data_IF_054197791796
#
_entry.id   IF_054197791796
#
_cell.length_a   1.000
_cell.length_b   1.000
_cell.length_c   1.000
_cell.angle_alpha   90.00
_cell.angle_beta   90.00
_cell.angle_gamma   90.00
#
_symmetry.space_group_name_H-M   'P 1'
#
loop_
_entity.id
_entity.type
_entity.pdbx_description
1 polymer ?
#
# COMPACT_ATOMS: atom_id res chain seq x y z
N UNK A 1 1.78 12.52 -29.34
CA UNK A 1 1.36 11.12 -28.62
C UNK A 1 0.83 11.24 -27.55
N UNK A 2 0.28 10.33 -27.22
CA UNK A 2 0.14 9.79 -25.51
C UNK A 2 1.03 8.47 -25.02
N UNK A 3 1.57 8.77 -24.37
CA UNK A 3 2.58 7.92 -23.49
C UNK A 3 1.92 7.09 -22.42
N UNK A 4 0.97 7.66 -22.16
CA UNK A 4 0.12 7.13 -20.94
C UNK A 4 -0.50 5.53 -21.41
N UNK A 5 -0.59 5.52 -22.39
CA UNK A 5 -1.57 4.22 -23.29
C UNK A 5 -0.34 3.09 -23.39
N UNK A 6 1.23 3.42 -22.82
CA UNK A 6 1.98 2.42 -22.81
C UNK A 6 3.03 2.13 -22.33
N UNK A 7 3.04 1.06 -21.58
CA UNK A 7 4.09 1.23 -20.64
C UNK A 7 5.67 1.49 -21.44
N UNK A 8 6.82 1.77 -20.54
CA UNK A 8 8.13 1.99 -20.84
C UNK A 8 8.38 1.39 -21.64
N UNK A 9 8.62 -0.02 -21.56
CA UNK A 9 8.94 -1.13 -22.17
C UNK A 9 8.05 -1.31 -23.51
N UNK A 10 6.87 -1.73 -23.45
CA UNK A 10 6.08 -1.15 -24.77
C UNK A 10 6.79 -0.15 -25.64
N UNK A 11 7.02 0.60 -25.35
CA UNK A 11 6.80 2.49 -26.14
C UNK A 11 8.29 2.08 -26.85
N UNK A 12 9.85 1.47 -25.51
CA UNK A 12 10.69 1.40 -26.53
C UNK A 12 11.01 0.12 -27.53
N UNK A 13 10.29 -0.93 -26.91
CA UNK A 13 9.96 -1.80 -28.02
C UNK A 13 9.34 -1.52 -29.89
N UNK A 14 8.80 -0.46 -29.30
CA UNK A 14 7.72 -0.61 -30.78
C UNK A 14 8.47 0.37 -31.72
N UNK A 15 9.01 1.67 -30.45
CA UNK A 15 9.42 3.04 -31.29
C UNK A 15 10.56 3.18 -30.74
N UNK A 16 11.23 2.63 -30.04
CA UNK A 16 13.14 2.86 -29.52
C UNK A 16 14.21 3.02 -30.63
N UNK A 17 13.49 2.48 -31.95
CA UNK A 17 14.26 2.88 -33.07
C UNK A 17 14.19 4.74 -33.82
N UNK A 18 13.23 5.29 -33.22
CA UNK A 18 13.00 6.81 -33.35
C UNK A 18 13.03 7.79 -32.60
N UNK A 19 13.67 8.95 -33.23
CA UNK A 19 14.52 10.13 -32.94
C UNK A 19 13.10 11.10 -31.79
N UNK A 20 13.75 11.62 -30.83
CA UNK A 20 12.56 12.33 -29.77
C UNK A 20 11.35 13.69 -30.76
N UNK A 21 12.45 14.00 -31.83
CA UNK A 21 11.42 14.97 -32.80
C UNK A 21 10.18 14.23 -32.78
N UNK A 22 10.25 13.23 -33.31
CA UNK A 22 9.05 12.12 -34.16
C UNK A 22 8.26 12.13 -32.89
N UNK A 23 8.52 12.56 -31.41
CA UNK A 23 7.57 12.39 -30.79
C UNK A 23 7.08 13.95 -29.95
N UNK A 24 7.61 14.71 -30.26
CA UNK A 24 7.90 16.56 -30.00
C UNK A 24 8.21 16.36 -28.73
N UNK A 25 9.57 15.66 -28.52
CA UNK A 25 9.90 15.59 -27.26
C UNK A 25 11.22 16.46 -27.58
N UNK A 26 11.57 17.17 -26.13
CA UNK A 26 12.69 17.66 -25.90
C UNK A 26 13.89 17.28 -26.52
N UNK A 27 14.62 17.88 -27.74
CA UNK A 27 15.85 17.41 -27.70
C UNK A 27 17.41 18.07 -27.65
N UNK A 28 18.25 17.21 -26.53
CA UNK A 28 18.89 17.93 -25.95
C UNK A 28 20.26 18.45 -27.25
N UNK A 29 21.33 19.78 -27.29
CA UNK A 29 22.09 20.04 -27.64
C UNK A 29 23.30 18.93 -28.83
N UNK A 30 23.29 18.01 -27.77
CA UNK A 30 24.41 17.05 -27.95
C UNK A 30 23.88 15.94 -29.15
N UNK A 31 22.21 15.51 -29.37
CA UNK A 31 21.68 15.04 -29.92
C UNK A 31 21.67 15.04 -31.58
N UNK A 32 22.67 15.03 -32.56
CA UNK A 32 23.13 14.70 -33.78
C UNK A 32 21.72 14.40 -34.83
N UNK A 33 20.63 14.44 -34.52
CA UNK A 33 19.34 13.89 -35.50
C UNK A 33 19.17 12.92 -36.43
N UNK A 34 19.63 11.76 -36.36
CA UNK A 34 19.65 10.58 -36.96
C UNK A 34 20.62 10.04 -37.83
N UNK A 35 22.10 10.65 -37.42
CA UNK A 35 23.49 10.42 -38.36
C UNK A 35 23.63 8.86 -37.33
N UNK A 36 23.27 8.52 -36.13
CA UNK A 36 23.38 7.65 -35.54
C UNK A 36 22.29 6.76 -35.02
N UNK A 37 22.41 5.49 -35.16
CA UNK A 37 20.73 4.54 -34.78
C UNK A 37 21.48 4.93 -32.90
N UNK A 38 22.76 4.56 -32.05
CA UNK A 38 22.96 4.46 -31.06
C UNK A 38 23.10 5.99 -30.35
N UNK A 39 23.40 7.22 -30.66
CA UNK A 39 22.92 8.29 -29.98
C UNK A 39 21.43 9.02 -30.34
N UNK A 40 20.70 8.36 -31.58
CA UNK A 40 19.26 8.48 -31.45
C UNK A 40 18.73 7.70 -30.07
N UNK A 41 18.93 6.98 -29.99
CA UNK A 41 18.12 6.03 -28.92
C UNK A 41 18.57 6.74 -27.26
N UNK A 42 19.89 6.45 -27.35
CA UNK A 42 20.33 7.35 -26.10
C UNK A 42 19.41 9.03 -25.72
N UNK A 43 19.71 9.40 -26.68
CA UNK A 43 18.56 10.60 -26.78
C UNK A 43 17.33 10.43 -26.21
N UNK A 44 16.08 9.55 -26.99
CA UNK A 44 15.21 8.74 -26.34
C UNK A 44 14.85 8.74 -25.23
N UNK A 45 15.89 7.60 -24.72
CA UNK A 45 16.26 7.73 -23.49
C UNK A 45 16.29 8.75 -21.94
N UNK A 46 16.72 9.68 -22.90
CA UNK A 46 16.70 10.98 -21.21
C UNK A 46 15.69 11.83 -22.16
N UNK A 47 15.51 11.96 -23.07
CA UNK A 47 14.01 12.59 -23.41
C UNK A 47 12.97 12.47 -22.60
N UNK A 48 12.53 10.67 -22.46
CA UNK A 48 11.75 9.82 -21.94
C UNK A 48 11.99 9.84 -20.21
N UNK A 49 13.26 10.54 -19.72
CA UNK A 49 12.97 10.47 -18.43
C UNK A 49 11.78 11.44 -17.68
N UNK A 50 11.34 12.75 -18.16
CA UNK A 50 10.57 13.17 -17.59
C UNK A 50 9.14 12.93 -18.27
N UNK A 51 8.78 11.55 -18.62
CA UNK A 51 7.51 11.67 -19.50
C UNK A 51 6.91 10.49 -18.60
N UNK A 52 5.40 10.67 -18.30
CA UNK A 52 4.70 9.96 -17.59
C UNK A 52 4.03 8.74 -18.64
N UNK A 53 4.69 7.48 -18.42
CA UNK A 53 4.01 6.17 -18.72
C UNK A 53 3.10 5.72 -17.81
N UNK A 54 1.82 4.68 -18.82
CA UNK A 54 1.41 3.70 -17.83
C UNK A 54 2.23 2.94 -16.90
N UNK A 55 1.58 3.02 -15.34
CA UNK A 55 3.14 2.20 -14.79
C UNK A 55 2.57 0.24 -15.17
N UNK A 56 3.83 -0.42 -15.05
CA UNK A 56 4.06 -1.47 -15.39
C UNK A 56 3.19 -2.39 -13.85
N UNK A 57 2.30 -3.07 -13.82
CA UNK A 57 2.23 -3.20 -13.03
C UNK A 57 2.89 -5.22 -12.78
N UNK A 58 3.36 -5.40 -13.69
CA UNK A 58 4.12 -6.72 -13.91
C UNK A 58 4.98 -6.86 -13.51
N UNK A 59 6.10 -5.33 -14.22
CA UNK A 59 7.05 -5.29 -13.60
C UNK A 59 7.20 -4.87 -12.02
N UNK A 60 6.64 -4.05 -11.35
CA UNK A 60 6.43 -4.13 -10.33
C UNK A 60 6.46 -5.07 -9.36
N UNK A 61 5.73 -6.55 -10.41
CA UNK A 61 5.30 -7.77 -9.26
C UNK A 61 6.74 -8.42 -9.10
N UNK A 62 7.55 -8.21 -10.88
CA UNK A 62 8.43 -9.38 -10.91
C UNK A 62 9.53 -8.59 -10.00
N UNK A 63 9.43 -7.40 -9.94
CA UNK A 63 10.82 -6.80 -9.09
C UNK A 63 10.59 -7.12 -7.61
N UNK A 64 9.45 -6.89 -7.29
CA UNK A 64 8.68 -7.08 -5.73
C UNK A 64 8.64 -8.37 -5.63
N UNK A 65 8.81 -9.71 -6.66
CA UNK A 65 8.44 -10.55 -5.97
C UNK A 65 8.49 -11.69 -4.62
N UNK A 66 10.15 -11.69 -4.21
CA UNK A 66 10.24 -12.09 -2.91
C UNK A 66 9.87 -11.02 -2.08
N UNK A 67 9.51 -9.97 -2.09
CA UNK A 67 8.89 -8.81 -0.92
C UNK A 67 7.56 -9.19 -0.83
N UNK A 68 6.85 -9.43 -1.93
CA UNK A 68 5.70 -9.85 -2.15
C UNK A 68 5.03 -11.32 -1.06
N UNK A 69 5.88 -12.10 -1.58
CA UNK A 69 6.11 -13.72 -1.40
C UNK A 69 6.21 -13.60 0.72
N UNK A 70 7.10 -13.01 0.93
CA UNK A 70 7.49 -13.07 2.37
C UNK A 70 6.54 -12.05 3.26
N UNK A 71 5.99 -11.15 2.80
CA UNK A 71 5.09 -10.55 3.34
C UNK A 71 3.64 -11.55 3.10
N UNK A 72 3.76 -12.48 2.23
CA UNK A 72 2.10 -13.33 2.31
C UNK A 72 2.38 -14.11 3.42
N UNK A 73 3.79 -14.41 3.95
CA UNK A 73 4.07 -15.84 4.47
C UNK A 73 3.77 -14.86 6.15
N UNK A 74 4.20 -13.87 6.49
CA UNK A 74 4.31 -13.31 7.63
C UNK A 74 2.35 -12.94 7.94
N UNK A 75 2.00 -12.46 7.00
CA UNK A 75 0.62 -12.15 7.22
C UNK A 75 -0.09 -13.44 7.57
N UNK A 76 0.07 -14.29 7.09
CA UNK A 76 -0.33 -16.02 7.21
C UNK A 76 -0.11 -16.88 8.63
N UNK A 77 1.09 -16.28 8.73
CA UNK A 77 1.59 -16.79 10.77
C UNK A 77 0.46 -15.22 11.38
N UNK A 78 0.74 -14.30 11.04
CA UNK A 78 0.42 -13.07 12.06
C UNK A 78 -1.52 -13.41 12.32
N UNK A 79 -2.03 -13.61 11.03
CA UNK A 79 -3.39 -14.61 11.17
C UNK A 79 -3.53 -15.63 12.13
N UNK A 80 -2.70 -16.72 11.97
CA UNK A 80 -2.65 -17.77 12.99
C UNK A 80 -2.48 -17.61 14.17
N UNK A 81 -1.84 -17.03 14.35
CA UNK A 81 -1.25 -16.20 15.52
C UNK A 81 -2.32 -15.54 16.58
N UNK A 82 -2.93 -14.66 15.60
CA UNK A 82 -4.11 -13.91 16.29
C UNK A 82 -5.04 -14.54 16.74
N UNK A 83 -5.81 -15.86 15.79
CA UNK A 83 -7.10 -16.87 16.12
C UNK A 83 -6.41 -17.65 17.17
N UNK A 84 -5.11 -17.98 17.46
CA UNK A 84 -4.97 -18.80 18.54
C UNK A 84 -4.95 -18.05 19.98
N UNK A 85 -4.20 -16.99 19.63
CA UNK A 85 -4.31 -16.19 20.79
C UNK A 85 -5.92 -15.50 21.67
N UNK A 86 -6.84 -15.45 20.30
CA UNK A 86 -7.63 -15.15 21.21
C UNK A 86 -8.73 -16.13 21.69
N UNK A 87 -8.59 -17.38 20.98
CA UNK A 87 -9.00 -19.09 21.16
C UNK A 87 -8.37 -18.78 23.13
N UNK A 88 -6.89 -18.75 22.82
CA UNK A 88 -6.18 -18.51 24.88
C UNK A 88 -6.86 -17.62 25.19
N UNK A 89 -7.44 -16.52 25.04
CA UNK A 89 -7.81 -15.59 25.73
C UNK A 89 -8.99 -15.85 26.09
N UNK A 90 -10.01 -16.94 25.19
CA UNK A 90 -11.46 -17.15 25.71
C UNK A 90 -11.84 -17.99 26.77
N UNK A 91 -10.21 -19.40 26.30
CA UNK A 91 -10.41 -20.16 27.36
C UNK A 91 -10.11 -20.02 28.92
N UNK A 92 -9.18 -18.70 28.94
CA UNK A 92 -8.80 -18.40 30.31
C UNK A 92 -9.50 -17.09 30.77
N UNK A 93 -10.51 -16.56 30.04
CA UNK A 93 -11.36 -15.63 30.34
C UNK A 93 -12.39 -16.47 31.28
N UNK A 94 -13.11 -18.12 30.52
CA UNK A 94 -13.95 -19.00 30.88
C UNK A 94 -13.28 -19.16 32.33
N UNK A 95 -12.24 -19.80 32.36
CA UNK A 95 -11.36 -20.67 33.52
C UNK A 95 -11.43 -19.05 34.90
N UNK A 96 -10.66 -18.26 34.39
CA UNK A 96 -11.07 -16.90 35.34
C UNK A 96 -12.93 -16.89 35.76
N UNK A 97 -13.84 -17.41 35.54
CA UNK A 97 -15.45 -17.06 35.44
C UNK A 97 -15.65 -18.21 36.24
N UNK A 98 -15.23 -19.52 36.06
CA UNK A 98 -15.32 -20.29 37.10
C UNK A 98 -14.69 -20.40 38.13
N UNK A 99 -13.36 -19.90 38.23
CA UNK A 99 -12.66 -20.38 39.86
C UNK A 99 -12.75 -18.60 40.29
N UNK A 100 -13.53 -17.76 39.78
CA UNK A 100 -13.99 -16.24 40.56
C UNK A 100 -12.49 -15.44 40.83
N UNK A 101 -11.47 -15.51 39.92
CA UNK A 101 -10.53 -14.58 39.65
C UNK A 101 -11.01 -13.47 39.08
N UNK A 102 -10.92 -12.44 39.37
CA UNK A 102 -10.74 -11.35 39.08
C UNK A 102 -9.24 -10.83 38.49
N UNK A 103 -8.00 -10.78 39.06
CA UNK A 103 -6.50 -10.68 39.05
C UNK A 103 -5.99 -11.89 39.20
N UNK A 104 -4.99 -12.08 38.20
CA UNK A 104 -3.86 -12.50 38.52
C UNK A 104 -2.47 -11.81 37.65
N UNK A 105 -1.21 -11.90 38.39
CA UNK A 105 -0.14 -10.70 37.89
C UNK A 105 1.40 -12.21 38.75
N UNK A 106 1.87 -12.01 37.68
CA UNK A 106 3.66 -13.01 38.01
C UNK A 106 4.29 -12.22 37.72
N UNK A 107 5.71 -12.43 37.48
CA UNK A 107 6.96 -11.75 36.50
C UNK A 107 6.97 -11.12 34.99
N UNK A 108 5.87 -12.32 34.64
CA UNK A 108 6.04 -12.16 33.22
C UNK A 108 4.51 -11.57 32.37
N UNK A 109 3.54 -11.90 33.17
CA UNK A 109 2.02 -11.35 32.96
C UNK A 109 1.10 -10.47 33.99
N UNK A 110 0.51 -9.58 33.45
CA UNK A 110 -0.45 -8.62 34.61
C UNK A 110 -2.07 -9.71 33.64
N UNK A 111 -2.96 -9.93 34.86
CA UNK A 111 -4.37 -10.48 34.14
C UNK A 111 -5.72 -10.09 34.88
N UNK A 112 -6.12 -9.39 34.15
CA UNK A 112 -7.09 -8.15 34.66
C UNK A 112 -8.57 -9.10 34.28
N UNK A 113 -9.60 -9.50 34.55
CA UNK A 113 -11.02 -9.97 34.16
C UNK A 113 -11.96 -8.40 34.41
N UNK A 114 -12.00 -8.29 32.77
CA UNK A 114 -12.54 -7.54 32.66
C UNK A 114 -14.46 -7.75 32.49
N UNK A 115 -15.64 -7.48 33.08
CA UNK A 115 -16.61 -7.43 33.41
C UNK A 115 -17.61 -7.06 32.00
N UNK A 116 -17.75 -7.85 31.49
CA UNK A 116 -18.52 -7.16 29.98
C UNK A 116 -19.81 -5.91 30.83
N UNK A 117 -19.54 -5.28 29.71
CA UNK A 117 -20.58 -3.81 30.06
C UNK A 117 -21.49 -3.86 28.94
N UNK A 118 -22.38 -3.12 28.72
CA UNK A 118 -23.04 -2.11 27.83
C UNK A 118 -22.50 -0.81 27.77
N UNK A 119 -21.77 -0.57 26.63
CA UNK A 119 -21.91 1.03 26.19
C UNK A 119 -22.19 1.67 24.73
N UNK A 120 -22.87 2.25 24.74
CA UNK A 120 -23.36 3.27 23.77
C UNK A 120 -21.89 3.41 22.80
N UNK A 121 -21.67 2.69 21.30
CA UNK A 121 -21.08 3.43 20.76
C UNK A 121 -21.59 4.34 19.69
N UNK A 122 -20.67 5.30 19.38
CA UNK A 122 -20.85 6.74 18.68
C UNK A 122 -20.93 6.18 16.98
N UNK A 123 -21.69 6.04 16.40
CA UNK A 123 -21.61 5.67 14.41
C UNK A 123 -21.10 7.16 13.88
N UNK A 124 -19.78 7.86 13.86
CA UNK A 124 -19.47 8.74 12.88
C UNK A 124 -19.57 8.81 11.76
N UNK A 125 -19.70 7.51 11.28
CA UNK A 125 -19.95 7.19 9.50
C UNK A 125 -21.59 8.05 9.33
N UNK A 126 -22.66 7.28 9.92
CA UNK A 126 -24.14 8.34 10.02
C UNK A 126 -23.60 9.61 10.01
N UNK A 127 -23.59 9.98 11.67
CA UNK A 127 -22.88 11.16 11.49
C UNK A 127 -22.69 12.27 10.56
N UNK A 128 -21.60 12.08 10.09
CA UNK A 128 -21.08 12.61 8.61
C UNK A 128 -21.86 12.72 7.85
N UNK A 129 -22.74 11.54 7.48
CA UNK A 129 -23.74 12.07 6.59
C UNK A 129 -24.79 12.71 6.16
N UNK A 130 -25.48 12.60 7.92
CA UNK A 130 -26.55 13.17 8.60
C UNK A 130 -26.09 15.02 9.00
N UNK A 131 -25.10 14.98 9.49
CA UNK A 131 -24.51 16.14 9.67
C UNK A 131 -23.26 16.72 9.28
N UNK A 132 -22.66 16.88 8.27
CA UNK A 132 -21.46 17.15 7.09
C UNK A 132 -20.83 18.46 7.62
N UNK A 133 -21.79 19.38 8.13
CA UNK A 133 -21.21 20.92 8.86
C UNK A 133 -21.04 20.41 10.11
N UNK A 134 -21.55 19.66 10.79
CA UNK A 134 -20.85 20.31 12.41
C UNK A 134 -19.95 18.97 12.26
N UNK A 135 -19.98 17.84 11.77
CA UNK A 135 -18.47 16.99 11.73
C UNK A 135 -17.27 17.68 11.02
N UNK A 136 -17.34 18.73 10.25
CA UNK A 136 -16.24 19.72 9.75
C UNK A 136 -15.84 20.45 10.52
N UNK A 137 -16.74 21.28 11.74
CA UNK A 137 -16.14 22.08 12.19
C UNK A 137 -15.15 21.79 13.50
N UNK A 138 -15.58 20.40 13.77
CA UNK A 138 -15.00 19.57 14.99
C UNK A 138 -14.13 18.30 14.79
N UNK A 139 -13.84 18.58 13.19
CA UNK A 139 -12.62 17.46 12.86
C UNK A 139 -11.33 18.36 12.40
N UNK A 140 -10.32 17.98 12.97
CA UNK A 140 -8.93 18.50 12.27
C UNK A 140 -8.38 17.71 11.05
N UNK A 141 -7.88 18.11 10.24
CA UNK A 141 -6.87 17.35 9.37
C UNK A 141 -5.46 16.71 10.02
N UNK A 142 -5.64 15.22 9.88
CA UNK A 142 -4.33 15.19 9.95
C UNK A 142 -3.59 14.47 9.02
N UNK A 143 -2.50 14.79 9.01
CA UNK A 143 -1.56 14.37 7.78
C UNK A 143 -1.13 12.89 8.09
N UNK A 144 -1.43 11.83 7.63
CA UNK A 144 -1.52 10.31 7.79
C UNK A 144 -0.14 10.26 6.54
N UNK A 145 0.74 9.57 7.38
CA UNK A 145 2.09 8.79 6.11
C UNK A 145 1.43 8.19 5.21
N UNK A 146 1.70 7.71 4.23
CA UNK A 146 1.48 6.87 3.00
C UNK A 146 1.70 5.42 3.69
N UNK A 147 0.82 4.49 3.75
CA UNK A 147 0.62 3.30 4.59
C UNK A 147 0.52 2.47 3.31
N UNK A 148 0.28 0.97 3.07
CA UNK A 148 -0.07 -0.37 2.50
C UNK A 148 -0.79 -1.05 3.31
N UNK A 149 -2.38 -1.40 2.63
CA UNK A 149 -3.53 -2.43 3.53
C UNK A 149 -2.83 -3.95 2.53
N UNK A 150 -2.49 -4.55 3.08
CA UNK A 150 -2.09 -5.91 2.83
C UNK A 150 -3.21 -7.13 3.12
N UNK A 151 -4.39 -7.38 2.87
CA UNK A 151 -5.14 -8.36 2.58
C UNK A 151 -5.29 -9.83 1.66
N UNK A 152 -5.13 -10.64 2.60
CA UNK A 152 -4.96 -11.87 2.66
C UNK A 152 -5.87 -12.52 1.62
N UNK A 153 -6.58 -13.14 0.39
CA UNK A 153 -7.31 -13.38 0.13
C UNK A 153 -7.88 -14.77 0.23
#
# INVERSE_FOLDING_TARGET
MRFKDYTRKEFLEKYGHNCPIKFDLPVFPICREGEDEKECRMCLENSLKYVEFKPSINDFVEYNATAIDELRIVEYQVKMLSSLRDKLKGDLLSQMEIYGVDKFEDDNVDIIYVKGCMGTRFDSSRFKKDFPGTYKEYSDPVIIGANINFKLK
#
